data_IF_804637373050
#
_entry.id   IF_804637373050
#
_cell.length_a   1.000
_cell.length_b   1.000
_cell.length_c   1.000
_cell.angle_alpha   90.00
_cell.angle_beta   90.00
_cell.angle_gamma   90.00
#
_symmetry.space_group_name_H-M   'P 1'
#
loop_
_entity.id
_entity.type
_entity.pdbx_description
1 polymer ?
#
# COMPACT_ATOMS: atom_id res chain seq x y z
N UNK A 1 4.57 54.12 8.93
CA UNK A 1 3.83 53.11 9.10
C UNK A 1 3.95 52.69 8.28
N UNK A 2 4.52 51.64 7.47
CA UNK A 2 4.75 50.53 6.62
C UNK A 2 4.45 49.23 6.53
N UNK A 3 3.09 49.46 5.75
CA UNK A 3 2.66 47.89 5.71
C UNK A 3 3.31 47.36 4.78
N UNK A 4 3.90 46.13 5.11
CA UNK A 4 4.59 45.02 4.13
C UNK A 4 3.42 44.10 4.03
N UNK A 5 3.06 43.99 2.66
CA UNK A 5 2.38 43.24 1.99
C UNK A 5 3.23 42.13 1.80
N UNK A 6 2.80 40.95 2.60
CA UNK A 6 3.43 39.66 2.38
C UNK A 6 2.56 38.86 0.69
N UNK A 7 3.56 39.36 -0.51
CA UNK A 7 2.88 38.68 -1.59
C UNK A 7 3.40 37.10 -1.16
N UNK A 8 2.82 36.43 -0.95
CA UNK A 8 2.98 34.53 -0.90
C UNK A 8 2.96 34.19 -2.49
N UNK A 9 4.08 34.47 -2.92
CA UNK A 9 3.78 33.75 -4.77
C UNK A 9 3.94 32.34 -4.28
N UNK A 10 2.39 31.89 -4.13
CA UNK A 10 1.85 30.57 -4.58
C UNK A 10 2.99 29.35 -5.91
N UNK A 11 4.03 29.21 -5.94
CA UNK A 11 4.37 28.35 -7.25
C UNK A 11 3.26 27.33 -7.01
N UNK A 12 2.43 27.79 -7.96
CA UNK A 12 1.55 26.42 -8.58
C UNK A 12 2.53 25.61 -9.27
N UNK A 13 3.50 24.38 -8.78
CA UNK A 13 3.40 23.33 -9.34
C UNK A 13 2.35 22.89 -10.04
N UNK A 14 2.13 23.12 -11.30
CA UNK A 14 1.63 23.14 -12.02
C UNK A 14 2.68 21.41 -12.50
N UNK A 15 2.00 20.79 -11.96
CA UNK A 15 2.31 18.99 -12.11
C UNK A 15 2.28 19.01 -13.87
N UNK A 16 2.98 19.65 -14.46
CA UNK A 16 2.72 19.55 -16.37
C UNK A 16 2.60 18.35 -16.12
N UNK A 17 1.06 17.78 -16.54
CA UNK A 17 0.61 16.60 -16.97
C UNK A 17 1.42 16.34 -18.52
N UNK A 18 2.97 16.21 -18.35
CA UNK A 18 3.60 15.08 -19.21
C UNK A 18 3.35 13.93 -19.11
N UNK A 19 2.13 13.03 -19.31
CA UNK A 19 1.38 12.01 -19.72
C UNK A 19 2.52 11.46 -19.58
N UNK A 20 2.83 10.49 -18.53
CA UNK A 20 4.03 9.52 -18.33
C UNK A 20 3.38 8.61 -19.57
N UNK A 21 4.04 8.39 -20.91
CA UNK A 21 3.78 7.62 -21.78
C UNK A 21 3.05 6.12 -21.03
N UNK A 22 1.95 6.10 -21.41
CA UNK A 22 1.25 4.70 -21.03
C UNK A 22 1.92 3.41 -21.39
N UNK A 23 2.72 3.17 -21.06
CA UNK A 23 3.23 1.83 -20.65
C UNK A 23 2.61 0.84 -20.80
N UNK A 24 2.80 -0.01 -21.84
CA UNK A 24 1.41 -0.68 -22.33
C UNK A 24 1.17 -1.47 -21.54
N UNK A 25 -0.23 -1.93 -20.94
CA UNK A 25 -0.89 -3.02 -20.14
C UNK A 25 0.22 -4.12 -20.25
N UNK A 26 1.04 -4.95 -19.92
CA UNK A 26 1.16 -6.35 -20.12
C UNK A 26 0.69 -6.76 -19.07
N UNK A 27 -0.39 -7.95 -20.21
CA UNK A 27 -1.35 -8.57 -19.41
C UNK A 27 -0.61 -9.90 -18.47
N UNK A 28 -0.97 -10.51 -17.53
CA UNK A 28 -0.12 -11.42 -16.25
C UNK A 28 0.70 -12.23 -17.01
N UNK A 29 1.82 -12.74 -17.20
CA UNK A 29 2.53 -13.77 -17.60
C UNK A 29 1.91 -15.38 -16.85
N UNK A 30 2.90 -15.92 -17.52
CA UNK A 30 2.74 -17.49 -16.76
C UNK A 30 1.20 -18.11 -16.43
N UNK A 31 0.27 -17.63 -17.25
CA UNK A 31 -1.39 -18.33 -17.25
C UNK A 31 -2.39 -17.80 -15.91
N UNK A 32 -1.62 -16.92 -15.37
CA UNK A 32 -2.41 -16.40 -14.16
C UNK A 32 -3.67 -16.27 -14.52
N UNK A 33 -4.72 -16.01 -13.84
CA UNK A 33 -4.24 -16.65 -12.24
C UNK A 33 -4.59 -18.11 -12.13
N UNK A 34 -5.07 -19.10 -13.29
CA UNK A 34 -4.74 -20.72 -13.19
C UNK A 34 -3.94 -21.13 -14.10
N UNK A 35 -2.56 -21.00 -13.69
CA UNK A 35 -1.20 -21.50 -14.85
C UNK A 35 -2.06 -23.27 -15.32
N UNK A 36 -1.27 -23.57 -16.05
CA UNK A 36 -1.24 -24.76 -16.87
C UNK A 36 0.04 -25.33 -15.70
N UNK A 37 0.03 -26.88 -15.73
CA UNK A 37 0.73 -28.02 -14.88
C UNK A 37 2.11 -27.52 -15.42
N UNK A 38 2.63 -27.20 -16.33
CA UNK A 38 4.30 -27.23 -17.00
C UNK A 38 4.42 -25.52 -16.50
N UNK A 39 3.58 -24.80 -16.43
CA UNK A 39 3.70 -22.86 -16.13
C UNK A 39 3.94 -23.14 -14.64
N UNK A 40 2.81 -23.57 -13.93
CA UNK A 40 3.47 -23.76 -12.65
C UNK A 40 4.45 -24.55 -12.23
N UNK A 41 5.19 -25.34 -12.84
CA UNK A 41 6.50 -25.56 -12.60
C UNK A 41 7.92 -25.05 -12.78
N UNK A 42 6.99 -23.91 -13.93
CA UNK A 42 8.55 -23.00 -14.16
C UNK A 42 8.37 -22.09 -13.26
N UNK A 43 7.25 -21.62 -13.03
CA UNK A 43 7.04 -20.85 -11.85
C UNK A 43 7.43 -21.36 -10.63
N UNK A 44 7.77 -22.29 -9.66
CA UNK A 44 8.28 -23.22 -9.07
C UNK A 44 9.49 -22.84 -8.77
N UNK A 45 10.23 -23.60 -10.26
CA UNK A 45 11.60 -23.42 -10.28
C UNK A 45 12.00 -21.94 -9.69
N UNK A 46 11.65 -20.84 -10.67
CA UNK A 46 12.25 -19.65 -10.17
C UNK A 46 11.73 -18.80 -8.97
N UNK A 47 10.90 -19.65 -8.36
CA UNK A 47 10.45 -19.23 -6.87
C UNK A 47 11.57 -19.83 -5.71
N UNK A 48 12.11 -20.69 -6.31
CA UNK A 48 12.82 -21.44 -5.64
C UNK A 48 12.19 -22.24 -4.78
N UNK A 49 10.90 -23.07 -4.86
CA UNK A 49 9.67 -23.33 -4.13
C UNK A 49 8.75 -24.10 -4.45
N UNK A 50 7.73 -24.65 -4.00
CA UNK A 50 6.02 -25.08 -4.56
C UNK A 50 5.37 -24.63 -3.67
N UNK A 51 4.05 -24.54 -4.78
CA UNK A 51 2.92 -24.51 -3.46
C UNK A 51 3.11 -25.28 -2.41
N UNK A 52 2.35 -24.99 -1.16
CA UNK A 52 2.22 -26.08 0.31
C UNK A 52 1.14 -27.20 -0.65
N UNK A 53 1.66 -28.14 0.10
CA UNK A 53 0.93 -29.24 -0.18
C UNK A 53 0.17 -29.74 1.22
N UNK A 54 0.03 -28.82 2.09
CA UNK A 54 -0.78 -29.08 3.37
C UNK A 54 -2.77 -29.16 2.85
N UNK A 55 -2.85 -29.82 4.02
CA UNK A 55 -4.17 -30.29 3.47
C UNK A 55 -5.01 -28.66 3.64
N UNK A 56 -5.86 -28.20 2.85
CA UNK A 56 -7.01 -27.22 3.12
C UNK A 56 -7.70 -27.22 4.24
N UNK A 57 -7.92 -26.01 4.79
CA UNK A 57 -9.27 -26.26 6.16
C UNK A 57 -10.74 -26.96 5.63
N UNK A 58 -11.24 -27.45 6.15
CA UNK A 58 -12.29 -28.25 5.78
C UNK A 58 -13.52 -27.20 6.10
N UNK A 59 -13.28 -25.91 6.59
CA UNK A 59 -14.15 -24.95 6.66
C UNK A 59 -13.70 -23.44 7.08
N UNK A 60 -14.31 -22.68 6.28
CA UNK A 60 -13.94 -21.45 6.39
C UNK A 60 -14.92 -20.41 6.57
N UNK A 61 -14.77 -19.00 7.51
CA UNK A 61 -15.51 -17.99 7.59
C UNK A 61 -15.89 -16.88 6.70
N UNK A 62 -16.61 -16.27 6.47
CA UNK A 62 -17.05 -15.38 5.89
C UNK A 62 -15.77 -14.36 5.97
N UNK A 63 -15.64 -13.82 7.73
CA UNK A 63 -14.32 -12.96 6.82
C UNK A 63 -12.74 -13.20 6.79
N UNK A 64 -12.67 -15.00 6.76
CA UNK A 64 -11.51 -15.55 5.88
C UNK A 64 -11.44 -15.72 4.54
N UNK A 65 -12.94 -15.55 3.68
CA UNK A 65 -13.20 -15.96 2.33
C UNK A 65 -12.75 -14.16 1.88
N UNK A 66 -13.40 -12.84 2.57
CA UNK A 66 -12.54 -11.54 2.64
C UNK A 66 -11.08 -11.41 2.47
N UNK A 67 -10.48 -12.14 3.19
CA UNK A 67 -9.35 -12.03 3.52
C UNK A 67 -8.47 -12.67 2.11
N UNK A 68 -8.35 -14.04 1.98
CA UNK A 68 -8.29 -14.54 0.92
C UNK A 68 -8.60 -14.11 -0.50
N UNK A 69 -9.64 -13.20 -0.93
CA UNK A 69 -10.12 -12.49 -2.01
C UNK A 69 -8.71 -11.24 -1.99
N UNK A 70 -9.03 -10.07 -0.39
CA UNK A 70 -8.07 -9.38 -0.44
C UNK A 70 -6.50 -9.63 -0.71
N UNK A 71 -5.55 -11.20 -0.15
CA UNK A 71 -4.34 -11.81 -0.24
C UNK A 71 -4.15 -11.32 -2.07
N UNK A 72 -5.37 -12.38 -2.49
CA UNK A 72 -4.96 -12.53 -3.75
C UNK A 72 -4.99 -11.08 -4.72
N UNK A 73 -6.07 -10.15 -4.29
CA UNK A 73 -6.26 -9.20 -5.07
C UNK A 73 -4.71 -8.30 -4.63
N UNK A 74 -3.98 -8.18 -3.65
CA UNK A 74 -2.78 -7.94 -3.41
C UNK A 74 -1.61 -8.45 -4.69
N UNK A 75 -1.55 -9.76 -4.46
CA UNK A 75 -0.54 -10.66 -4.47
C UNK A 75 -0.65 -10.29 -6.30
N UNK A 76 -1.42 -10.34 -7.21
CA UNK A 76 -1.99 -9.77 -8.41
C UNK A 76 -1.29 -8.42 -8.60
N UNK A 77 -1.61 -7.66 -7.97
CA UNK A 77 -1.23 -6.11 -8.23
C UNK A 77 0.80 -6.00 -7.67
N UNK A 78 1.30 -7.20 -7.14
CA UNK A 78 2.59 -7.02 -7.08
C UNK A 78 3.38 -8.12 -8.05
N UNK A 79 2.51 -8.92 -8.51
CA UNK A 79 2.66 -9.65 -10.06
C UNK A 79 2.90 -8.69 -10.77
N UNK A 80 1.90 -8.08 -11.24
CA UNK A 80 1.71 -7.02 -12.49
C UNK A 80 2.89 -5.49 -11.87
N UNK A 81 3.30 -5.38 -11.05
CA UNK A 81 4.44 -4.32 -10.59
C UNK A 81 5.42 -4.80 -10.88
N UNK A 82 6.25 -6.12 -9.76
CA UNK A 82 7.37 -6.74 -10.15
C UNK A 82 8.09 -7.26 -12.21
N UNK A 83 6.47 -7.65 -12.91
CA UNK A 83 7.00 -7.63 -14.20
C UNK A 83 7.17 -6.49 -15.31
N UNK A 84 6.65 -5.54 -14.53
CA UNK A 84 6.75 -4.19 -15.34
C UNK A 84 8.19 -3.74 -15.15
N UNK A 85 8.66 -3.91 -13.93
CA UNK A 85 9.85 -3.31 -13.29
C UNK A 85 10.91 -4.21 -14.23
N UNK A 86 11.18 -5.53 -13.99
CA UNK A 86 11.52 -6.87 -14.80
C UNK A 86 11.69 -6.30 -16.19
N UNK A 87 10.88 -6.08 -17.01
CA UNK A 87 10.86 -5.67 -18.28
C UNK A 87 11.63 -4.49 -18.58
N UNK A 88 11.35 -3.48 -17.74
CA UNK A 88 11.51 -2.11 -17.95
C UNK A 88 13.29 -2.02 -17.44
N UNK A 89 14.09 -2.92 -16.66
CA UNK A 89 15.68 -3.17 -16.29
C UNK A 89 16.02 -4.00 -17.46
N UNK A 90 15.09 -5.31 -18.08
CA UNK A 90 15.67 -5.97 -18.79
C UNK A 90 15.61 -5.39 -20.00
N UNK A 91 14.71 -4.54 -20.53
CA UNK A 91 14.89 -3.94 -22.50
C UNK A 91 15.19 -2.24 -21.86
N UNK A 92 15.83 -2.20 -20.99
CA UNK A 92 16.95 -0.54 -20.77
C UNK A 92 15.61 0.59 -20.99
N UNK A 93 14.71 0.44 -20.73
CA UNK A 93 13.99 1.61 -20.86
C UNK A 93 14.79 2.96 -19.94
N UNK A 94 14.51 4.26 -20.05
CA UNK A 94 15.10 5.53 -19.59
C UNK A 94 14.92 5.33 -18.21
N UNK A 95 15.94 5.62 -17.62
CA UNK A 95 15.28 5.83 -16.17
C UNK A 95 15.87 4.16 -15.33
N UNK A 96 15.50 3.30 -16.10
CA UNK A 96 15.73 1.89 -15.62
C UNK A 96 17.59 0.81 -15.73
N UNK A 97 18.34 2.00 -16.00
CA UNK A 97 19.73 1.25 -16.01
C UNK A 97 20.41 1.30 -14.56
N UNK A 98 20.71 0.15 -14.94
CA UNK A 98 21.61 -0.13 -13.42
C UNK A 98 22.67 0.62 -13.88
N UNK A 99 23.38 1.16 -12.84
CA UNK A 99 25.12 1.53 -12.37
C UNK A 99 26.22 0.30 -13.13
N UNK A 100 27.22 1.06 -13.33
CA UNK A 100 28.60 -0.16 -13.91
C UNK A 100 28.38 -0.51 -12.29
N UNK A 101 28.64 -0.41 -11.20
CA UNK A 101 28.91 -1.02 -9.87
C UNK A 101 28.20 -1.93 -9.58
N UNK A 102 26.67 -2.21 -9.93
CA UNK A 102 25.89 -2.88 -9.26
C UNK A 102 25.93 -4.24 -10.32
N UNK A 103 25.71 -5.40 -9.63
CA UNK A 103 25.86 -6.76 -9.56
C UNK A 103 24.37 -6.85 -10.60
N UNK A 104 24.38 -6.78 -11.94
CA UNK A 104 23.41 -6.62 -13.09
C UNK A 104 22.30 -8.18 -12.50
N UNK A 105 23.09 -9.36 -13.44
CA UNK A 105 22.86 -10.21 -12.87
C UNK A 105 22.35 -10.50 -11.49
N UNK A 106 22.63 -10.47 -10.57
CA UNK A 106 21.88 -11.08 -8.86
C UNK A 106 20.95 -9.86 -9.12
N UNK A 107 20.62 -9.05 -9.37
CA UNK A 107 19.70 -8.27 -9.04
C UNK A 107 18.25 -8.67 -10.04
N UNK A 108 18.58 -8.95 -11.34
CA UNK A 108 17.82 -9.94 -12.48
C UNK A 108 17.43 -11.24 -11.71
N UNK A 109 18.44 -11.98 -11.35
CA UNK A 109 17.58 -13.33 -10.57
C UNK A 109 17.23 -12.91 -9.31
N UNK A 110 17.61 -11.91 -8.40
CA UNK A 110 16.62 -11.40 -6.96
C UNK A 110 15.13 -10.64 -7.34
N UNK A 111 14.65 -10.25 -8.89
CA UNK A 111 13.84 -9.91 -8.99
C UNK A 111 13.21 -10.45 -9.52
N UNK A 112 13.14 -11.82 -10.26
CA UNK A 112 13.03 -12.54 -10.96
C UNK A 112 12.13 -13.87 -10.30
N UNK A 113 13.17 -13.73 -9.24
CA UNK A 113 12.81 -14.49 -8.08
C UNK A 113 11.77 -13.69 -6.91
N UNK A 114 11.95 -13.36 -6.64
CA UNK A 114 10.61 -12.34 -6.25
C UNK A 114 9.34 -12.13 -7.05
N UNK A 115 9.45 -11.87 -8.37
CA UNK A 115 8.13 -11.92 -9.11
C UNK A 115 7.10 -13.27 -8.74
N UNK A 116 8.51 -14.36 -9.24
CA UNK A 116 7.96 -15.83 -8.87
C UNK A 116 7.38 -16.24 -7.59
N UNK A 117 7.61 -15.91 -6.62
CA UNK A 117 6.95 -16.16 -5.20
C UNK A 117 5.64 -14.76 -4.95
N UNK A 118 5.54 -13.79 -5.47
CA UNK A 118 4.44 -13.16 -5.50
C UNK A 118 2.96 -13.87 -6.52
N UNK A 119 3.49 -14.75 -7.55
CA UNK A 119 3.12 -15.64 -8.12
C UNK A 119 2.00 -16.88 -7.25
N UNK A 120 3.09 -17.62 -6.80
CA UNK A 120 2.77 -18.96 -5.87
C UNK A 120 2.10 -18.17 -4.40
N UNK A 121 1.97 -16.85 -3.87
CA UNK A 121 1.33 -16.24 -3.05
C UNK A 121 -0.18 -16.08 -3.61
N UNK A 122 -0.23 -15.30 -5.04
CA UNK A 122 -1.53 -15.01 -5.44
C UNK A 122 -1.87 -16.69 -5.72
N UNK A 123 -1.48 -17.56 -6.19
CA UNK A 123 -1.95 -19.01 -6.82
C UNK A 123 -2.36 -19.29 -5.33
N UNK A 124 -1.84 -19.33 -4.14
CA UNK A 124 -2.59 -20.25 -2.51
C UNK A 124 -3.39 -18.99 -2.28
N UNK A 125 -3.45 -18.20 -2.63
CA UNK A 125 -5.08 -17.74 -2.22
C UNK A 125 -5.92 -17.61 -2.88
N UNK A 126 -5.51 -17.68 -4.52
CA UNK A 126 -6.65 -18.20 -5.37
C UNK A 126 -6.98 -19.69 -5.34
N UNK A 127 -6.21 -20.44 -5.27
CA UNK A 127 -6.53 -21.96 -5.12
C UNK A 127 -7.39 -22.11 -3.65
N UNK A 128 -6.94 -21.79 -2.22
CA UNK A 128 -8.08 -21.48 -1.73
C UNK A 128 -9.50 -20.95 -1.46
N UNK A 129 -9.89 -19.88 -2.20
CA UNK A 129 -10.90 -19.50 -2.54
C UNK A 129 -11.25 -20.66 -3.31
N UNK A 130 -11.07 -21.25 -4.67
CA UNK A 130 -11.67 -22.47 -5.64
C UNK A 130 -12.12 -23.61 -4.56
N UNK A 131 -10.96 -23.84 -3.91
CA UNK A 131 -11.61 -25.23 -2.75
C UNK A 131 -12.66 -24.91 -2.21
N UNK A 132 -12.87 -23.73 -1.82
CA UNK A 132 -14.45 -23.30 -0.80
C UNK A 132 -15.40 -22.75 -2.23
N UNK A 133 -15.12 -23.01 -3.18
CA UNK A 133 -16.18 -22.50 -4.12
C UNK A 133 -16.57 -21.30 -4.27
N UNK A 134 -15.70 -20.69 -4.07
CA UNK A 134 -15.72 -19.06 -4.30
C UNK A 134 -14.73 -18.79 -5.64
N UNK A 135 -15.32 -17.44 -6.25
CA UNK A 135 -14.91 -17.53 -7.47
C UNK A 135 -13.54 -16.65 -7.37
N UNK A 136 -12.35 -16.93 -7.59
CA UNK A 136 -10.99 -16.87 -7.94
C UNK A 136 -10.66 -14.78 -7.99
N UNK A 137 -10.17 -14.22 -7.45
CA UNK A 137 -9.69 -12.52 -7.69
C UNK A 137 -9.24 -12.66 -9.00
N UNK A 138 -9.44 -12.07 -10.49
CA UNK A 138 -8.78 -12.01 -11.69
C UNK A 138 -8.11 -10.60 -11.78
N UNK A 139 -6.94 -10.82 -12.53
CA UNK A 139 -5.97 -9.69 -12.28
C UNK A 139 -6.83 -8.39 -12.62
N UNK A 140 -6.37 -7.27 -12.43
CA UNK A 140 -6.76 -5.59 -13.01
C UNK A 140 -5.51 -5.18 -14.00
N UNK A 141 -6.06 -4.04 -14.34
CA UNK A 141 -4.55 -3.34 -15.02
C UNK A 141 -4.25 -2.55 -14.02
N UNK A 142 -3.31 -1.78 -13.85
CA UNK A 142 -2.82 -1.40 -12.90
C UNK A 142 -1.57 -0.01 -13.60
N UNK A 143 -1.42 1.14 -12.88
CA UNK A 143 -0.64 2.67 -13.52
C UNK A 143 -0.12 2.64 -12.32
N UNK A 144 1.80 2.52 -12.15
CA UNK A 144 2.64 2.92 -11.20
C UNK A 144 3.26 4.28 -11.57
N UNK A 145 3.13 4.87 -10.20
CA UNK A 145 3.91 5.91 -10.56
C UNK A 145 5.61 6.08 -10.18
N UNK A 146 6.03 5.40 -11.03
CA UNK A 146 7.10 5.02 -11.04
C UNK A 146 8.22 5.24 -12.77
N UNK A 147 9.34 5.54 -12.54
CA UNK A 147 9.87 6.82 -13.93
C UNK A 147 11.54 6.21 -13.62
N UNK A 148 12.07 5.48 -12.69
CA UNK A 148 13.26 4.99 -12.66
C UNK A 148 13.62 4.06 -11.64
N UNK A 149 14.82 2.97 -11.53
CA UNK A 149 14.62 1.77 -10.46
C UNK A 149 14.28 2.53 -9.13
N UNK A 150 15.02 3.65 -8.82
CA UNK A 150 15.28 3.72 -7.61
C UNK A 150 13.75 3.92 -7.09
N UNK A 151 13.27 5.16 -8.08
CA UNK A 151 11.99 4.99 -7.55
C UNK A 151 11.02 3.93 -7.30
N UNK A 152 11.32 2.69 -7.76
CA UNK A 152 10.56 1.42 -8.08
C UNK A 152 10.94 0.54 -7.14
N UNK A 153 12.07 0.52 -6.32
CA UNK A 153 12.60 -0.34 -5.21
C UNK A 153 12.06 0.52 -4.15
N UNK A 154 11.62 1.95 -3.84
CA UNK A 154 11.40 2.58 -2.73
C UNK A 154 9.55 2.66 -2.73
N UNK A 155 9.26 2.72 -4.12
CA UNK A 155 7.84 2.46 -4.04
C UNK A 155 7.51 0.72 -3.42
N UNK A 156 7.84 -0.27 -3.87
CA UNK A 156 8.07 -1.86 -3.82
C UNK A 156 8.55 -1.49 -2.59
N UNK A 157 8.83 -1.10 -1.50
CA UNK A 157 9.80 -1.13 -0.32
C UNK A 157 8.34 -0.38 0.77
N UNK A 158 7.74 1.06 0.39
CA UNK A 158 6.55 1.45 0.46
C UNK A 158 5.05 0.09 0.57
N UNK A 159 5.22 -0.37 -0.32
CA UNK A 159 3.77 -0.92 -0.28
C UNK A 159 3.92 -2.51 0.37
N UNK A 160 5.38 -2.92 0.32
CA UNK A 160 5.50 -4.31 1.21
C UNK A 160 5.12 -3.96 2.72
N UNK A 161 5.86 -2.69 2.76
CA UNK A 161 5.81 -2.11 4.49
C UNK A 161 4.20 -2.19 4.96
N UNK A 162 3.26 -1.88 4.27
CA UNK A 162 2.05 -1.57 4.31
C UNK A 162 1.52 -2.85 4.56
N UNK A 163 1.88 -3.42 3.67
CA UNK A 163 1.18 -5.28 3.13
C UNK A 163 1.51 -6.31 4.35
N UNK A 164 2.98 -5.77 5.02
CA UNK A 164 3.07 -6.52 5.95
C UNK A 164 2.21 -6.40 7.34
N UNK A 165 1.98 -4.82 7.54
CA UNK A 165 1.05 -4.72 8.72
C UNK A 165 0.01 -5.09 8.37
N UNK A 166 -0.46 -5.00 6.78
CA UNK A 166 -2.09 -5.67 6.52
C UNK A 166 -2.26 -6.78 6.49
N UNK A 167 -0.92 -7.90 6.39
CA UNK A 167 -1.11 -9.53 6.49
C UNK A 167 -1.24 -9.70 8.01
N UNK A 168 -0.33 -9.01 9.15
CA UNK A 168 -0.70 -8.83 10.36
C UNK A 168 -1.92 -8.95 11.13
N UNK A 169 -3.27 -8.39 10.25
CA UNK A 169 -4.65 -7.79 10.27
C UNK A 169 -5.43 -9.07 10.32
N UNK A 170 -4.92 -9.70 8.71
CA UNK A 170 -5.43 -11.00 8.25
C UNK A 170 -4.97 -12.13 9.19
N UNK A 171 -3.99 -12.20 9.53
CA UNK A 171 -3.46 -13.45 10.73
C UNK A 171 -4.36 -12.93 11.72
N UNK A 172 -4.38 -11.90 12.62
CA UNK A 172 -5.67 -11.96 14.20
C UNK A 172 -7.12 -11.93 13.32
N UNK A 173 -7.33 -11.70 12.35
CA UNK A 173 -8.57 -11.97 11.93
C UNK A 173 -9.09 -13.32 11.23
N UNK A 174 -7.83 -14.28 10.60
CA UNK A 174 -8.16 -15.27 10.77
C UNK A 174 -8.13 -16.67 11.94
N UNK A 175 -7.51 -16.58 13.14
CA UNK A 175 -7.21 -16.43 14.23
C UNK A 175 -8.38 -16.19 15.08
N UNK A 176 -9.22 -15.48 14.76
CA UNK A 176 -10.81 -15.32 15.68
C UNK A 176 -11.79 -15.62 15.39
N UNK A 177 -11.34 -15.76 14.03
CA UNK A 177 -12.85 -16.07 13.64
C UNK A 177 -13.02 -17.97 13.10
N UNK A 178 -11.93 -18.56 13.71
CA UNK A 178 -11.71 -20.04 13.79
C UNK A 178 -11.16 -20.60 12.09
N UNK A 179 -10.04 -19.46 11.45
CA UNK A 179 -9.70 -19.86 10.62
C UNK A 179 -8.35 -20.14 10.89
N UNK A 180 -7.84 -20.73 11.90
CA UNK A 180 -6.55 -20.67 12.45
C UNK A 180 -5.50 -21.36 11.63
N UNK A 181 -5.78 -22.35 10.60
CA UNK A 181 -5.59 -23.13 10.03
C UNK A 181 -4.82 -22.56 8.68
N UNK A 182 -4.91 -21.10 9.02
CA UNK A 182 -4.61 -20.36 7.37
C UNK A 182 -3.62 -19.90 8.13
N UNK A 183 -3.45 -19.55 9.06
CA UNK A 183 -2.15 -18.00 9.67
C UNK A 183 -0.75 -18.93 9.75
N UNK A 184 -0.71 -20.04 9.58
CA UNK A 184 0.82 -20.28 9.32
C UNK A 184 0.63 -20.24 7.72
N UNK A 185 0.18 -20.07 6.71
CA UNK A 185 0.18 -19.93 5.02
C UNK A 185 0.73 -18.09 5.47
N UNK A 186 -0.20 -17.62 5.84
CA UNK A 186 0.01 -16.06 6.01
C UNK A 186 1.40 -15.49 6.84
N UNK A 187 1.78 -16.39 7.97
CA UNK A 187 3.18 -16.10 8.64
C UNK A 187 4.77 -16.35 7.70
N UNK A 188 3.87 -17.53 6.99
CA UNK A 188 5.19 -17.86 6.06
C UNK A 188 4.75 -17.03 4.92
N UNK A 189 4.46 -15.89 4.26
CA UNK A 189 4.33 -15.24 3.59
C UNK A 189 4.60 -13.59 3.93
N UNK A 190 4.65 -13.27 5.48
CA UNK A 190 5.38 -12.49 6.29
C UNK A 190 6.59 -12.58 6.20
N UNK A 191 7.09 -13.93 6.26
CA UNK A 191 8.51 -14.26 6.48
C UNK A 191 8.80 -13.65 5.07
N UNK A 192 8.66 -14.45 3.85
CA UNK A 192 9.44 -14.14 2.88
C UNK A 192 9.41 -12.59 2.61
N UNK A 193 8.08 -11.60 2.47
CA UNK A 193 7.98 -10.40 2.25
C UNK A 193 8.78 -9.69 3.02
N UNK A 194 9.27 -9.98 4.21
CA UNK A 194 9.97 -9.51 5.24
C UNK A 194 11.59 -9.28 4.67
N UNK A 195 12.19 -10.79 4.13
CA UNK A 195 13.31 -11.09 3.44
C UNK A 195 13.16 -9.27 2.02
N UNK A 196 12.31 -10.05 1.42
CA UNK A 196 12.25 -9.33 0.71
C UNK A 196 12.23 -7.54 0.48
N UNK A 197 11.47 -7.39 1.70
CA UNK A 197 11.45 -5.77 2.08
C UNK A 197 13.26 -5.21 2.83
N UNK A 198 13.83 -6.55 3.15
CA UNK A 198 15.32 -6.49 3.85
C UNK A 198 15.86 -6.32 2.70
N UNK A 199 15.85 -6.67 1.44
CA UNK A 199 16.54 -6.63 0.37
C UNK A 199 16.26 -5.06 -0.43
N UNK A 200 14.62 -4.71 -0.64
CA UNK A 200 14.86 -3.66 -1.16
C UNK A 200 15.44 -2.58 -0.28
N UNK A 201 15.62 -2.53 0.90
CA UNK A 201 15.86 -1.44 2.12
C UNK A 201 17.71 -1.26 1.72
N UNK A 202 18.10 -2.78 1.94
CA UNK A 202 19.86 -2.41 1.34
C UNK A 202 20.29 -1.83 0.22
N UNK A 203 19.32 -2.33 -0.96
CA UNK A 203 19.71 -2.00 -2.14
C UNK A 203 19.45 -0.22 -2.46
N UNK A 204 18.50 0.26 -1.51
CA UNK A 204 18.50 1.83 -1.25
C UNK A 204 19.63 2.10 -0.10
N UNK A 205 20.73 1.76 0.23
CA UNK A 205 21.55 2.14 1.50
C UNK A 205 20.94 2.19 2.78
N UNK A 206 19.69 1.72 2.82
CA UNK A 206 19.24 1.36 4.40
C UNK A 206 19.54 0.54 5.05
N UNK A 207 19.61 0.42 6.39
CA UNK A 207 19.35 -1.00 7.55
C UNK A 207 18.26 -1.73 6.44
N UNK A 208 18.41 -3.21 7.08
CA UNK A 208 17.85 -3.91 6.01
C UNK A 208 16.38 -4.45 6.88
N UNK A 209 16.34 -4.06 8.38
CA UNK A 209 15.19 -4.08 9.16
C UNK A 209 14.81 -2.43 9.32
N UNK A 210 13.50 -2.04 9.33
CA UNK A 210 12.87 -0.46 9.41
C UNK A 210 13.02 -0.29 11.44
N UNK A 211 12.36 -1.47 11.68
CA UNK A 211 12.06 -1.20 12.84
C UNK A 211 11.91 -2.13 13.97
N UNK A 212 12.01 -2.42 15.11
CA UNK A 212 11.71 -3.55 16.17
C UNK A 212 10.63 -4.09 15.63
N UNK A 213 9.37 -3.42 16.27
CA UNK A 213 8.39 -4.10 15.59
C UNK A 213 7.72 -3.04 14.73
N UNK A 214 7.51 -3.50 13.72
CA UNK A 214 6.76 -3.27 12.08
C UNK A 214 4.89 -2.72 12.55
N UNK A 215 4.91 -1.58 11.75
CA UNK A 215 3.74 -0.77 12.17
C UNK A 215 2.69 -1.85 11.83
N UNK A 216 1.41 -2.19 11.95
CA UNK A 216 0.60 -2.90 12.18
C UNK A 216 -0.72 -1.32 11.31
N UNK A 217 -1.39 -2.34 10.70
CA UNK A 217 -2.42 -2.09 9.62
C UNK A 217 -3.87 -2.77 10.22
N UNK A 218 -4.83 -2.41 9.10
CA UNK A 218 -6.29 -2.68 9.26
C UNK A 218 -6.39 -3.00 7.62
N UNK A 219 -6.86 -4.14 7.21
CA UNK A 219 -7.24 -4.73 5.94
C UNK A 219 -7.67 -3.48 4.90
N UNK A 220 -8.56 -2.49 5.28
CA UNK A 220 -9.21 -1.77 4.75
C UNK A 220 -8.47 -0.64 4.15
N UNK A 221 -6.96 -0.70 4.81
CA UNK A 221 -5.91 0.38 4.51
C UNK A 221 -5.50 -0.10 2.90
N UNK A 222 -5.02 -1.64 3.74
CA UNK A 222 -4.21 -2.39 2.41
C UNK A 222 -5.24 -2.28 0.98
N UNK A 223 -6.49 -3.12 1.43
CA UNK A 223 -6.99 -2.40 0.11
C UNK A 223 -7.10 -1.42 -0.66
N UNK A 224 -7.73 -0.42 -0.27
CA UNK A 224 -7.68 1.51 -0.32
C UNK A 224 -6.27 2.04 -0.61
N UNK A 225 -5.52 1.52 -0.99
CA UNK A 225 -3.82 2.11 -1.21
C UNK A 225 -4.00 0.84 -2.20
N UNK A 226 -4.04 -0.19 -2.12
CA UNK A 226 -3.95 -0.59 -4.04
C UNK A 226 -4.82 -0.34 -4.83
N UNK A 227 -6.39 -0.20 -4.73
CA UNK A 227 -6.84 0.56 -5.25
C UNK A 227 -6.88 1.42 -6.21
N UNK A 228 -5.70 2.63 -5.52
CA UNK A 228 -5.74 3.73 -6.35
C UNK A 228 -4.42 3.55 -7.13
N UNK A 229 -4.05 2.73 -7.86
CA UNK A 229 -3.08 2.20 -8.81
C UNK A 229 -4.01 1.42 -10.04
N UNK A 230 -5.83 0.91 -9.77
CA UNK A 230 -5.95 -0.17 -10.68
C UNK A 230 -6.56 0.86 -11.14
N UNK A 231 -6.60 0.97 -12.72
CA UNK A 231 -7.12 1.58 -13.82
C UNK A 231 -8.70 1.21 -13.64
N UNK A 232 -9.36 2.37 -13.92
CA UNK A 232 -10.80 2.13 -13.52
C UNK A 232 -11.72 1.28 -14.67
N UNK A 233 -12.37 0.79 -14.28
CA UNK A 233 -13.13 -0.42 -15.04
C UNK A 233 -11.91 -1.76 -15.61
N UNK A 234 -11.08 -1.92 -15.51
CA UNK A 234 -9.64 -3.16 -15.86
C UNK A 234 -10.17 -4.27 -14.84
N UNK A 235 -10.86 -4.11 -13.88
CA UNK A 235 -10.94 -5.48 -12.67
C UNK A 235 -12.19 -5.92 -13.39
N UNK A 236 -12.38 -7.48 -13.34
CA UNK A 236 -13.62 -8.17 -13.98
C UNK A 236 -14.19 -8.24 -13.21
N UNK A 237 -13.38 -8.54 -11.21
CA UNK A 237 -14.24 -9.11 -10.47
C UNK A 237 -13.90 -8.36 -9.16
N UNK A 238 -13.08 -7.24 -8.40
CA UNK A 238 -12.54 -6.59 -7.57
C UNK A 238 -13.65 -5.87 -6.84
N UNK A 239 -15.06 -5.84 -7.44
CA UNK A 239 -16.32 -5.29 -6.79
C UNK A 239 -16.59 -6.41 -5.76
N UNK A 240 -16.24 -7.48 -6.03
CA UNK A 240 -16.72 -8.48 -5.07
C UNK A 240 -16.30 -8.44 -4.26
N UNK A 241 -15.00 -7.89 -3.69
CA UNK A 241 -14.50 -7.78 -2.75
C UNK A 241 -14.84 -7.06 -1.50
N UNK A 242 -15.69 -7.97 -0.46
CA UNK A 242 -16.61 -6.69 0.59
C UNK A 242 -15.70 -6.43 1.60
N UNK A 243 -14.79 -5.39 0.97
CA UNK A 243 -14.33 -4.51 1.72
C UNK A 243 -14.54 -2.82 1.47
N UNK A 244 -14.57 -2.02 2.19
CA UNK A 244 -14.97 -0.78 2.52
C UNK A 244 -13.38 -0.13 1.88
N UNK A 245 -12.89 0.52 0.29
CA UNK A 245 -12.24 1.67 0.10
C UNK A 245 -12.61 2.84 0.79
N UNK A 246 -11.74 3.65 1.24
CA UNK A 246 -11.30 4.68 1.58
C UNK A 246 -11.45 5.70 0.34
N UNK A 247 -11.38 6.77 1.32
CA UNK A 247 -11.30 7.99 -0.16
C UNK A 247 -9.84 8.71 -0.05
N UNK A 248 -8.96 8.75 -1.40
CA UNK A 248 -7.54 9.26 -1.10
C UNK A 248 -7.64 10.19 -0.20
N UNK A 249 -6.58 9.81 0.52
CA UNK A 249 -5.31 11.09 1.71
C UNK A 249 -3.87 11.23 0.65
N UNK A 250 -3.51 12.40 0.20
CA UNK A 250 -2.21 12.71 -0.21
C UNK A 250 -1.84 13.50 0.98
N UNK A 251 -0.10 12.94 0.89
CA UNK A 251 1.06 13.46 2.01
C UNK A 251 1.47 14.80 0.64
N UNK A 252 1.04 16.09 1.05
CA UNK A 252 2.39 16.93 0.29
C UNK A 252 3.13 17.33 0.76
N UNK A 253 3.39 17.39 2.05
CA UNK A 253 4.79 17.58 2.34
C UNK A 253 5.37 16.17 3.31
N UNK A 254 6.38 15.53 2.96
CA UNK A 254 6.61 14.54 3.65
C UNK A 254 7.47 14.69 4.47
N UNK A 255 7.67 14.48 5.70
CA UNK A 255 7.92 14.72 6.73
C UNK A 255 9.68 13.99 6.88
N UNK A 256 10.96 14.42 7.45
CA UNK A 256 11.65 13.46 7.42
C UNK A 256 12.24 13.53 9.14
N UNK A 257 13.30 12.96 9.52
CA UNK A 257 13.44 12.52 11.08
C UNK A 257 13.22 13.66 11.89
N UNK A 258 12.26 14.55 12.03
CA UNK A 258 12.34 15.58 13.08
C UNK A 258 10.84 15.65 13.12
N UNK A 259 10.42 16.26 14.13
CA UNK A 259 9.20 16.67 14.32
C UNK A 259 8.91 17.81 13.74
N UNK A 260 7.84 18.54 12.90
CA UNK A 260 7.44 19.38 11.73
C UNK A 260 6.12 19.17 11.95
N UNK A 261 5.38 20.27 11.11
CA UNK A 261 4.40 20.32 10.64
C UNK A 261 4.35 19.56 9.53
N UNK A 262 3.57 18.92 8.74
CA UNK A 262 3.41 18.26 7.24
C UNK A 262 1.57 18.77 6.79
N UNK A 263 2.09 18.53 5.40
CA UNK A 263 0.59 19.34 4.80
C UNK A 263 0.16 17.89 4.24
N UNK A 264 -1.18 17.85 4.28
CA UNK A 264 -2.27 16.63 3.86
C UNK A 264 -3.08 17.06 2.85
N UNK A 265 -3.56 16.99 1.39
CA UNK A 265 -4.90 17.40 0.90
C UNK A 265 -5.62 15.98 0.63
N UNK A 266 -6.95 15.71 0.28
CA UNK A 266 -7.90 14.88 -0.14
C UNK A 266 -8.95 15.96 -0.84
N UNK A 267 -9.58 14.94 -1.19
CA UNK A 267 -10.87 15.54 -2.13
C UNK A 267 -11.83 15.34 -1.42
N UNK A 268 -13.27 16.72 -1.50
CA UNK A 268 -14.54 16.11 -1.10
C UNK A 268 -15.61 16.15 -2.04
N UNK A 269 -16.71 15.16 -1.60
CA UNK A 269 -17.61 14.71 -2.67
C UNK A 269 -18.55 15.71 -3.71
N UNK A 270 -18.67 16.42 -3.36
CA UNK A 270 -19.31 17.36 -3.83
C UNK A 270 -18.95 19.37 -3.06
N UNK A 271 -19.31 20.22 -3.81
CA UNK A 271 -19.03 21.62 -3.44
C UNK A 271 -20.29 22.05 -2.31
N UNK A 272 -21.41 21.18 -2.36
CA UNK A 272 -21.98 21.74 -1.23
C UNK A 272 -20.85 21.35 0.27
N UNK A 273 -20.42 20.17 0.23
CA UNK A 273 -19.79 19.23 1.22
C UNK A 273 -18.72 20.79 1.44
N UNK A 274 -17.91 20.92 0.33
CA UNK A 274 -16.88 22.06 0.51
C UNK A 274 -16.83 23.14 1.10
N UNK A 275 -18.42 23.84 0.58
CA UNK A 275 -19.40 25.11 0.92
C UNK A 275 -19.69 24.72 2.58
N UNK A 276 -20.02 23.96 3.14
CA UNK A 276 -20.53 23.97 4.12
C UNK A 276 -19.15 23.70 4.89
N UNK A 277 -18.05 22.92 4.72
CA UNK A 277 -17.06 22.87 5.36
C UNK A 277 -16.55 24.20 5.28
N UNK A 278 -16.41 25.13 4.62
CA UNK A 278 -15.89 25.90 4.28
C UNK A 278 -16.22 27.04 5.38
N UNK A 279 -17.47 27.70 5.40
CA UNK A 279 -18.44 28.42 6.79
C UNK A 279 -18.78 27.83 7.58
N UNK A 280 -18.44 26.48 8.05
CA UNK A 280 -18.69 26.34 9.30
C UNK A 280 -17.88 27.25 10.24
N UNK A 281 -18.54 27.91 10.98
CA UNK A 281 -17.39 28.07 12.43
C UNK A 281 -17.00 27.13 13.21
N UNK A 282 -15.62 27.65 13.69
CA UNK A 282 -14.83 26.54 14.81
C UNK A 282 -14.41 25.22 14.27
N UNK A 283 -13.94 25.33 13.19
CA UNK A 283 -13.51 24.19 12.59
C UNK A 283 -12.12 23.16 12.56
N UNK A 284 -12.00 23.74 13.85
CA UNK A 284 -10.55 23.08 14.22
C UNK A 284 -11.41 21.87 15.39
N UNK A 285 -10.99 21.17 15.21
CA UNK A 285 -11.15 19.68 15.54
C UNK A 285 -12.59 19.21 15.40
N UNK A 286 -13.00 19.14 14.51
CA UNK A 286 -13.86 18.07 13.71
C UNK A 286 -13.81 16.78 12.85
N UNK A 287 -12.00 17.52 12.58
CA UNK A 287 -11.28 16.19 11.84
C UNK A 287 -9.84 16.60 12.23
N UNK A 288 -9.29 14.84 12.40
CA UNK A 288 -7.95 14.73 13.25
C UNK A 288 -7.37 14.14 11.98
N UNK A 289 -6.12 14.16 12.21
CA UNK A 289 -4.64 13.40 11.40
C UNK A 289 -3.90 12.27 12.41
N UNK A 290 -4.70 11.45 12.11
CA UNK A 290 -4.11 10.22 13.07
C UNK A 290 -3.38 9.24 12.16
N UNK A 291 -2.19 9.18 13.06
CA UNK A 291 -1.22 8.44 12.80
C UNK A 291 -0.75 6.81 13.70
N UNK A 292 -0.86 5.96 12.71
CA UNK A 292 -0.41 3.87 12.99
C UNK A 292 1.09 4.39 12.71
N UNK A 293 2.13 3.64 14.04
CA UNK A 293 3.38 3.36 13.36
C UNK A 293 4.00 2.33 14.70
N UNK A 294 4.72 1.55 13.76
CA UNK A 294 4.66 0.51 14.60
C UNK A 294 3.89 0.20 15.56
N UNK A 295 4.05 -1.57 16.33
CA UNK A 295 2.84 -2.09 17.19
C UNK A 295 2.13 -0.58 18.53
N UNK A 296 2.52 0.40 18.46
CA UNK A 296 2.40 1.47 19.06
C UNK A 296 0.47 1.74 19.22
N UNK A 297 -0.13 2.31 20.23
CA UNK A 297 -1.43 3.25 20.40
C UNK A 297 -1.46 4.45 19.05
N UNK A 298 -2.36 4.53 18.28
CA UNK A 298 -2.63 5.47 17.16
C UNK A 298 -2.06 7.04 17.97
N UNK A 299 -1.32 7.80 17.31
CA UNK A 299 -1.18 9.17 17.26
C UNK A 299 -2.54 9.98 17.19
N UNK A 300 -2.89 11.17 17.58
CA UNK A 300 -4.27 11.71 17.27
C UNK A 300 -3.50 13.61 17.02
N UNK A 301 -3.36 14.09 15.83
CA UNK A 301 -3.28 15.38 15.51
C UNK A 301 -3.86 16.02 15.25
N UNK A 302 -4.23 17.20 15.85
CA UNK A 302 -5.42 18.02 15.29
C UNK A 302 -5.22 18.38 13.75
N UNK A 303 -6.24 18.07 12.96
CA UNK A 303 -6.08 19.21 10.94
C UNK A 303 -6.41 20.69 11.81
N UNK A 304 -5.45 21.59 10.83
CA UNK A 304 -6.13 22.90 10.62
C UNK A 304 -6.04 23.20 9.66
N UNK A 305 -7.12 23.55 8.75
CA UNK A 305 -7.92 24.03 6.99
C UNK A 305 -6.98 25.08 6.79
N UNK A 306 -5.88 25.20 5.67
CA UNK A 306 -4.95 25.83 5.49
C UNK A 306 -5.35 26.72 4.04
N UNK A 307 -6.40 25.75 3.44
CA UNK A 307 -6.91 26.68 2.05
C UNK A 307 -7.77 24.99 1.51
N UNK A 308 -8.63 25.72 0.42
CA UNK A 308 -9.59 25.03 -0.18
C UNK A 308 -9.11 25.37 -1.87
N UNK A 309 -9.18 24.27 -2.94
CA UNK A 309 -9.36 25.00 -3.71
C UNK A 309 -10.52 23.60 -4.62
N UNK A 310 -11.48 24.65 -5.19
CA UNK A 310 -12.87 24.01 -5.72
C UNK A 310 -13.34 23.07 -4.32
N UNK A 311 -13.11 21.60 -4.28
CA UNK A 311 -13.71 20.47 -3.53
C UNK A 311 -12.39 19.96 -2.78
N UNK A 312 -11.24 20.71 -3.15
CA UNK A 312 -9.77 20.07 -2.38
C UNK A 312 -9.46 20.97 -1.42
N UNK A 313 -9.10 20.23 0.00
CA UNK A 313 -9.02 20.15 1.00
C UNK A 313 -7.47 20.41 1.12
N UNK A 314 -6.37 21.15 1.45
CA UNK A 314 -5.51 21.75 1.88
C UNK A 314 -5.46 21.64 3.67
N UNK A 315 -4.38 20.56 3.87
CA UNK A 315 -4.53 20.92 5.91
C UNK A 315 -3.46 20.85 6.36
N UNK A 316 -3.07 21.16 7.39
CA UNK A 316 -1.62 21.29 8.33
C UNK A 316 -1.76 20.42 9.79
N UNK A 317 -0.98 19.51 9.46
CA UNK A 317 -1.15 18.54 10.70
C UNK A 317 0.56 18.26 11.50
N UNK A 318 0.54 18.47 13.10
CA UNK A 318 1.64 17.98 13.50
C UNK A 318 2.08 16.48 13.17
N UNK A 319 3.37 16.10 12.23
CA UNK A 319 4.25 14.66 12.46
C UNK A 319 4.92 14.58 14.04
N UNK A 320 5.01 13.97 14.86
CA UNK A 320 5.70 14.11 16.44
C UNK A 320 6.19 13.04 16.43
N UNK A 321 7.44 13.45 15.98
CA UNK A 321 8.96 12.33 15.34
C UNK A 321 9.84 11.95 16.18
N UNK A 322 10.41 13.34 16.82
CA UNK A 322 10.78 13.14 18.33
C UNK A 322 10.32 12.50 19.56
N UNK A 323 9.15 12.85 19.59
CA UNK A 323 8.22 12.36 21.19
C UNK A 323 7.89 10.72 20.72
N UNK A 324 7.94 9.95 19.19
CA UNK A 324 7.29 8.98 19.23
C UNK A 324 8.35 7.93 18.84
N UNK A 325 9.44 8.64 18.36
CA UNK A 325 10.09 8.15 17.30
C UNK A 325 9.74 7.09 16.21
N UNK A 326 8.63 8.09 15.22
CA UNK A 326 7.98 7.48 14.02
C UNK A 326 8.64 7.28 13.15
N UNK A 327 10.04 6.36 13.15
CA UNK A 327 10.58 5.78 12.08
C UNK A 327 10.02 4.43 11.08
N UNK A 328 9.82 4.50 9.98
CA UNK A 328 9.49 3.11 9.50
C UNK A 328 8.30 4.06 8.55
N UNK A 329 7.39 3.27 8.51
CA UNK A 329 6.04 3.10 7.77
C UNK A 329 5.34 3.57 9.08
N UNK A 330 4.34 4.80 8.82
CA UNK A 330 3.70 5.53 9.59
C UNK A 330 2.57 5.54 8.90
N UNK A 331 1.53 5.01 9.03
CA UNK A 331 -0.13 5.18 8.11
C UNK A 331 -0.87 6.74 8.51
N UNK A 332 -1.33 7.50 7.66
CA UNK A 332 -1.76 8.26 8.70
C UNK A 332 -3.25 8.37 7.40
N UNK A 333 -4.73 8.90 8.48
CA UNK A 333 -5.70 9.01 7.95
C UNK A 333 -6.29 10.10 8.52
N UNK A 334 -7.07 10.51 8.07
CA UNK A 334 -8.30 11.62 8.12
C UNK A 334 -9.68 11.11 8.83
N UNK A 335 -9.66 11.22 10.08
CA UNK A 335 -11.08 10.84 10.61
C UNK A 335 -11.82 12.00 11.31
N UNK A 336 -13.00 11.45 11.77
CA UNK A 336 -14.16 12.39 12.73
C UNK A 336 -14.20 12.56 14.06
N UNK A 337 -13.12 11.39 14.78
CA UNK A 337 -12.84 11.40 15.95
C UNK A 337 -11.39 11.64 16.19
N UNK A 338 -11.62 11.98 17.39
CA UNK A 338 -10.30 12.60 18.19
C UNK A 338 -10.00 10.97 18.95
N UNK A 339 -10.63 9.90 18.97
CA UNK A 339 -10.63 8.45 19.32
C UNK A 339 -10.72 8.56 20.90
N UNK A 340 -9.97 7.76 22.21
CA UNK A 340 -8.52 7.07 21.54
C UNK A 340 -9.01 5.92 20.80
N UNK A 341 -8.43 5.64 19.46
CA UNK A 341 -8.35 4.37 19.19
C UNK A 341 -7.75 3.26 19.48
N UNK A 342 -8.48 2.20 20.15
CA UNK A 342 -7.58 0.84 20.88
C UNK A 342 -6.31 0.24 20.18
N UNK A 343 -6.94 -0.19 18.58
CA UNK A 343 -5.96 -0.29 17.62
C UNK A 343 -6.15 0.16 16.06
N UNK A 344 -5.53 -0.48 15.07
CA UNK A 344 -5.22 0.25 13.86
C UNK A 344 -6.92 0.08 12.86
N UNK A 345 -7.55 -0.90 13.45
CA UNK A 345 -9.02 -1.42 13.12
C UNK A 345 -10.07 -0.33 13.72
N UNK A 346 -9.58 0.20 14.86
CA UNK A 346 -10.64 1.15 15.57
C UNK A 346 -10.23 2.60 15.00
N UNK A 347 -9.07 2.99 14.39
CA UNK A 347 -8.78 4.14 13.38
C UNK A 347 -9.80 3.65 12.02
N UNK A 348 -9.16 2.53 11.32
CA UNK A 348 -10.28 2.18 10.33
C UNK A 348 -11.75 2.72 10.03
N UNK A 349 -12.14 1.98 10.79
CA UNK A 349 -13.86 2.45 11.34
C UNK A 349 -13.86 3.72 11.68
N UNK A 350 -13.28 4.38 11.96
CA UNK A 350 -13.17 5.99 12.05
C UNK A 350 -13.03 6.86 11.04
N UNK A 351 -12.35 6.03 9.50
CA UNK A 351 -11.71 7.28 9.08
C UNK A 351 -12.60 7.54 7.65
N UNK A 352 -12.28 8.53 7.42
CA UNK A 352 -12.77 9.34 5.66
C UNK A 352 -11.87 9.53 4.91
N UNK A 353 -10.43 9.58 5.15
CA UNK A 353 -9.51 9.50 4.01
C UNK A 353 -8.65 8.63 4.15
N UNK A 354 -7.92 8.29 3.48
CA UNK A 354 -7.04 7.41 3.62
C UNK A 354 -6.60 6.33 2.77
N UNK A 355 -5.38 5.53 3.06
CA UNK A 355 -4.24 5.70 3.81
C UNK A 355 -3.10 6.70 2.88
N UNK A 356 -2.86 7.97 3.77
CA UNK A 356 -1.82 8.55 3.55
C UNK A 356 -0.45 7.70 4.25
N UNK A 357 0.60 7.28 3.29
CA UNK A 357 1.84 6.18 3.72
C UNK A 357 3.25 7.31 3.59
N UNK A 358 3.53 7.07 5.39
CA UNK A 358 4.44 8.53 5.20
C UNK A 358 6.05 7.55 5.39
N UNK A 359 6.70 7.07 5.03
CA UNK A 359 8.21 6.48 5.28
C UNK A 359 8.84 7.34 5.81
N UNK A 360 9.84 7.01 7.09
CA UNK A 360 10.40 8.00 7.71
C UNK A 360 12.01 6.92 8.26
N UNK A 361 13.67 7.00 7.75
CA UNK A 361 14.55 6.64 8.16
C UNK A 361 15.57 7.48 8.46
#
# INVERSE_FOLDING_TARGET
>A
MHLTAFFVLAFLFIQDCLANPLVPVVPLQDGMPDPSPSQLLEIEQRAHGTLSNMPPPANISKAGITNLQLIAFNELFEVAFFKQLLSNITNEVEGFFLSEDDDRDFIIDSLTTILAQEEIHALTANHALKHFKTAQVLPCNYSFPVTSINNAIDFASTFTSLMLGTLQDITEIFARNGDSALTRVVAATIGNEGEQQGWYRVFMGKAPSETPMLTTSAREFGFSYVEQFVLPGSCPNASSIPLRAFLPLTIVEFPGPMTQDIVVTWELPDMDTARRLRYAKGKDGQFWLVYINQLNLSIVERLRFIGFDGTTVLAKARFPFEEHLMNGLTIAAVTNSSGPFANANAVAASTLYGPGVIIVN
#
